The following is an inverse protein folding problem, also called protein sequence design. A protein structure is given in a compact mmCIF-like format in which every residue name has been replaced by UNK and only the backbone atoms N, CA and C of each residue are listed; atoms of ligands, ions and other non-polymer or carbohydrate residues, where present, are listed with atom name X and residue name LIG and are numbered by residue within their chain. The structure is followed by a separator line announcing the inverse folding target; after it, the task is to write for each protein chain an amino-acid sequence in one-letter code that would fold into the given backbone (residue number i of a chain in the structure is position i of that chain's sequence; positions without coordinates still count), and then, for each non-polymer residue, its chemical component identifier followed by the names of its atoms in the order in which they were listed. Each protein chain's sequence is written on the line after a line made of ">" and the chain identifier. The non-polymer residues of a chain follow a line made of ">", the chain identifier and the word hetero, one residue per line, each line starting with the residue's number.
data_IF_957387520895
#
_entry.id   IF_957387520895
#
_cell.length_a   1.000
_cell.length_b   1.000
_cell.length_c   1.000
_cell.angle_alpha   90.00
_cell.angle_beta   90.00
_cell.angle_gamma   90.00
#
_symmetry.space_group_name_H-M   'P 1'
#
loop_
_entity.id
_entity.type
_entity.pdbx_description
1 polymer ?
#
# COMPACT_ATOMS: atom_id res chain seq x y z
N UNK A 1 4.16 6.52 -5.67
CA UNK A 1 5.73 6.51 -5.80
C UNK A 1 6.29 6.67 -6.82
N UNK A 2 7.18 7.75 -7.59
CA UNK A 2 8.31 7.57 -8.43
C UNK A 2 9.24 7.09 -7.73
N UNK A 3 10.58 6.51 -8.48
CA UNK A 3 11.65 5.94 -8.41
C UNK A 3 12.69 7.35 -7.63
N UNK A 4 11.94 8.34 -7.79
CA UNK A 4 13.30 9.57 -7.09
C UNK A 4 12.06 9.92 -5.83
N UNK A 5 11.26 9.53 -5.65
CA UNK A 5 10.59 10.25 -4.53
C UNK A 5 10.87 8.65 -3.29
N UNK A 6 10.85 7.49 -3.77
CA UNK A 6 11.37 6.76 -3.14
C UNK A 6 12.91 7.16 -2.66
N UNK A 7 13.78 7.17 -3.56
CA UNK A 7 15.04 7.78 -2.92
C UNK A 7 15.59 8.31 -2.01
N UNK A 8 14.56 10.09 -1.98
CA UNK A 8 14.21 10.90 -1.47
C UNK A 8 13.64 10.64 -0.02
N UNK A 9 12.59 9.70 0.17
CA UNK A 9 12.31 8.86 1.41
C UNK A 9 13.37 7.78 2.56
N UNK A 10 14.33 7.36 0.79
CA UNK A 10 15.44 6.66 1.73
C UNK A 10 16.46 7.60 2.14
N UNK A 11 16.87 8.76 1.58
CA UNK A 11 17.66 9.32 2.35
C UNK A 11 17.41 10.52 3.52
N UNK A 12 16.29 10.49 3.84
CA UNK A 12 15.60 11.26 4.89
C UNK A 12 15.66 10.33 6.58
N UNK A 13 15.17 8.95 5.89
CA UNK A 13 15.56 7.64 7.04
C UNK A 13 16.92 7.65 7.31
N UNK A 14 17.91 7.40 6.67
CA UNK A 14 18.89 7.32 6.85
C UNK A 14 19.74 8.31 7.52
N UNK A 15 18.67 9.74 7.65
CA UNK A 15 19.71 10.69 8.12
C UNK A 15 18.88 10.83 9.32
N UNK A 16 17.50 9.92 10.18
CA UNK A 16 17.29 9.59 10.97
C UNK A 16 17.50 8.77 11.76
N UNK A 17 18.26 7.38 11.19
CA UNK A 17 19.23 6.60 12.04
C UNK A 17 20.33 6.51 12.16
N UNK A 18 20.89 6.11 13.80
CA UNK A 18 22.50 6.62 13.57
C UNK A 18 23.60 5.71 12.92
N UNK A 19 22.68 4.01 12.82
CA UNK A 19 23.01 2.89 11.90
C UNK A 19 22.26 2.46 10.94
N UNK A 20 22.45 3.07 9.69
CA UNK A 20 21.36 2.62 8.65
C UNK A 20 21.48 1.55 7.90
N UNK A 21 20.38 0.69 7.42
CA UNK A 21 20.94 -0.90 6.88
C UNK A 21 21.74 -0.66 5.60
N UNK A 22 22.24 -1.55 5.59
CA UNK A 22 22.63 -1.96 4.13
C UNK A 22 22.07 -1.67 2.99
N UNK A 23 20.74 -2.50 3.38
CA UNK A 23 19.53 -2.18 2.32
C UNK A 23 18.92 -0.98 1.69
N UNK A 24 18.95 -0.14 2.74
CA UNK A 24 18.73 1.33 2.61
C UNK A 24 19.38 2.22 2.12
N UNK A 25 20.32 1.69 2.27
CA UNK A 25 21.70 2.77 1.68
C UNK A 25 21.84 1.80 0.26
N UNK A 26 21.51 1.13 0.27
CA UNK A 26 21.64 0.69 -1.91
C UNK A 26 20.14 1.11 -2.10
N UNK A 27 18.92 1.36 -1.48
CA UNK A 27 17.89 2.12 -2.23
C UNK A 27 17.97 3.85 -2.39
N UNK A 28 18.96 3.63 -1.46
CA UNK A 28 19.20 5.72 -1.73
C UNK A 28 20.20 5.13 -3.08
N UNK A 29 21.27 4.98 -2.93
CA UNK A 29 22.55 5.10 -4.06
C UNK A 29 22.04 4.47 -5.35
N UNK A 30 21.37 3.16 -5.08
CA UNK A 30 21.12 2.51 -6.45
C UNK A 30 19.75 2.70 -7.22
N UNK A 31 18.63 3.18 -6.36
CA UNK A 31 17.29 3.21 -6.41
C UNK A 31 16.66 1.95 -6.31
N UNK A 32 15.13 2.04 -6.38
CA UNK A 32 14.46 0.69 -6.01
C UNK A 32 14.75 -0.28 -7.67
N UNK A 33 15.20 0.34 -9.03
CA UNK A 33 14.49 -0.69 -9.78
C UNK A 33 16.03 -1.84 -9.87
N UNK A 34 16.82 -1.59 -8.26
CA UNK A 34 18.17 -2.30 -8.44
C UNK A 34 17.92 -3.52 -7.44
N UNK A 35 16.41 -3.33 -6.58
CA UNK A 35 16.67 -3.92 -5.34
C UNK A 35 15.66 -4.99 -6.07
N UNK A 36 14.90 -5.19 -7.24
CA UNK A 36 13.85 -5.51 -7.65
C UNK A 36 14.63 -6.38 -8.56
N UNK A 37 15.68 -6.63 -8.83
CA UNK A 37 16.89 -7.57 -9.55
C UNK A 37 17.28 -8.40 -8.73
N UNK A 38 17.45 -7.98 -7.40
CA UNK A 38 18.07 -9.12 -6.37
C UNK A 38 17.31 -10.19 -6.13
N UNK A 39 17.82 -11.31 -5.75
CA UNK A 39 17.17 -12.83 -5.63
C UNK A 39 16.37 -12.28 -4.43
N UNK A 40 15.18 -13.46 -4.41
CA UNK A 40 14.06 -13.16 -3.48
C UNK A 40 14.26 -13.24 -1.94
N UNK A 41 15.48 -14.26 -1.90
CA UNK A 41 15.91 -14.25 -0.40
C UNK A 41 16.97 -13.08 -0.20
N UNK A 42 17.11 -11.88 -0.76
CA UNK A 42 17.64 -10.97 -0.51
C UNK A 42 16.70 -10.02 0.19
N UNK A 43 16.20 -9.57 -1.36
CA UNK A 43 14.83 -8.70 -1.14
C UNK A 43 13.65 -9.40 -1.55
N UNK A 44 12.89 -9.48 -0.89
CA UNK A 44 11.20 -9.77 -1.05
C UNK A 44 10.70 -9.24 -2.96
N UNK A 45 10.72 -10.14 -3.09
CA UNK A 45 10.00 -9.53 -4.67
C UNK A 45 8.25 -8.83 -4.12
N UNK A 46 8.15 -7.89 -4.68
CA UNK A 46 7.01 -7.63 -5.08
C UNK A 46 5.83 -8.33 -5.08
N UNK A 47 5.11 -8.38 -3.99
CA UNK A 47 4.06 -9.55 -3.35
C UNK A 47 2.83 -8.88 -4.76
N UNK A 48 2.19 -9.59 -5.47
CA UNK A 48 1.20 -9.28 -5.72
C UNK A 48 -0.22 -9.66 -4.85
N UNK A 49 -0.48 -8.34 -4.22
CA UNK A 49 -1.47 -7.77 -3.10
C UNK A 49 -2.90 -8.33 -4.15
N UNK A 50 -3.79 -8.76 -3.67
CA UNK A 50 -4.71 -9.12 -4.07
C UNK A 50 -5.50 -7.23 -3.90
N UNK A 51 -6.71 -7.05 -4.97
CA UNK A 51 -7.26 -5.61 -4.72
C UNK A 51 -7.61 -5.44 -3.46
N UNK A 52 -8.39 -6.08 -2.50
CA UNK A 52 -8.93 -5.28 -1.59
C UNK A 52 -8.02 -5.01 -0.64
N UNK A 53 -6.92 -5.54 -0.75
CA UNK A 53 -5.49 -5.07 0.20
C UNK A 53 -5.22 -3.79 -0.55
N UNK A 54 -4.91 -3.82 -1.72
CA UNK A 54 -4.15 -2.43 -2.88
C UNK A 54 -5.32 -1.49 -1.96
N UNK A 55 -6.70 -2.09 -2.39
CA UNK A 55 -7.66 -0.86 -1.97
C UNK A 55 -7.42 -0.37 -0.70
N UNK A 56 -7.29 -0.97 0.79
CA UNK A 56 -7.53 -0.74 2.21
C UNK A 56 -5.72 0.30 2.11
N UNK A 57 -4.61 -0.02 1.80
CA UNK A 57 -3.82 0.60 1.76
C UNK A 57 -3.56 2.21 1.23
N UNK A 58 -4.90 2.26 -0.08
CA UNK A 58 -4.85 3.63 -0.70
C UNK A 58 -5.34 4.01 -0.12
N UNK A 59 -6.61 3.41 0.62
CA UNK A 59 -7.35 3.96 1.31
C UNK A 59 -7.20 5.07 2.73
N UNK A 60 -6.23 4.23 3.29
CA UNK A 60 -6.01 4.20 4.84
C UNK A 60 -4.84 5.63 4.59
N UNK A 61 -4.34 5.89 3.23
CA UNK A 61 -3.10 6.76 3.42
C UNK A 61 -4.17 8.24 2.59
N UNK A 62 -5.19 7.94 1.98
CA UNK A 62 -6.17 9.00 1.48
C UNK A 62 -6.38 9.80 1.99
N UNK A 63 -6.29 11.17 2.39
CA UNK A 63 -7.03 12.68 2.17
C UNK A 63 -7.84 12.83 1.56
N UNK A 64 -9.55 12.38 2.23
CA UNK A 64 -10.73 12.76 1.29
C UNK A 64 -11.06 14.45 1.32
N UNK A 65 -10.43 15.04 2.36
CA UNK A 65 -10.34 16.55 1.95
C UNK A 65 -9.99 17.43 0.86
N UNK A 66 -9.11 16.49 0.20
CA UNK A 66 -8.58 17.07 -0.94
C UNK A 66 -8.77 16.55 -2.02
N UNK A 67 -9.49 17.46 -2.83
CA UNK A 67 -10.31 16.90 -3.98
C UNK A 67 -9.48 16.31 -5.49
N UNK A 68 -8.57 16.43 -5.20
CA UNK A 68 -7.45 16.06 -6.77
C UNK A 68 -6.87 14.53 -5.92
N UNK A 69 -6.79 14.25 -4.87
CA UNK A 69 -6.31 13.00 -4.44
C UNK A 69 -7.69 12.15 -4.53
N UNK A 70 -8.57 12.75 -4.04
CA UNK A 70 -10.10 11.80 -4.21
C UNK A 70 -9.98 11.51 -5.49
N UNK A 71 -10.02 12.60 -6.44
CA UNK A 71 -10.58 11.74 -7.95
C UNK A 71 -9.73 10.94 -8.33
N UNK A 72 -8.32 11.40 -7.98
CA UNK A 72 -7.48 10.17 -8.42
C UNK A 72 -7.31 8.82 -7.78
N UNK A 73 -7.59 8.62 -6.67
CA UNK A 73 -7.80 7.94 -6.03
C UNK A 73 -9.57 7.00 -6.58
N UNK A 74 -10.44 7.71 -7.01
CA UNK A 74 -11.73 7.37 -7.62
C UNK A 74 -11.50 6.57 -9.09
N UNK A 75 -10.45 7.35 -10.30
CA UNK A 75 -10.56 7.35 -11.34
C UNK A 75 -9.20 5.72 -11.16
N UNK A 76 -8.66 5.53 -10.36
CA UNK A 76 -7.58 4.37 -10.21
C UNK A 76 -8.79 3.53 -9.17
N UNK A 77 -9.56 3.35 -8.60
CA UNK A 77 -10.38 2.74 -8.28
C UNK A 77 -11.71 2.14 -9.12
N UNK A 78 -11.87 3.04 -10.07
CA UNK A 78 -12.72 2.18 -11.26
C UNK A 78 -12.00 1.75 -12.35
N UNK A 79 -10.55 1.94 -12.83
CA UNK A 79 -9.85 1.25 -13.78
C UNK A 79 -9.35 0.19 -12.89
N UNK A 80 -9.31 -0.39 -11.46
CA UNK A 80 -8.70 -0.99 -11.49
C UNK A 80 -9.33 -2.13 -10.61
N UNK A 81 -10.73 -2.25 -10.78
CA UNK A 81 -11.86 -3.22 -10.38
C UNK A 81 -12.03 -4.12 -11.56
N UNK A 82 -11.71 -3.71 -12.80
CA UNK A 82 -12.38 -4.05 -14.32
C UNK A 82 -12.03 -5.53 -13.78
N UNK A 83 -12.96 -6.47 -14.53
CA UNK A 83 -13.19 -8.03 -14.14
C UNK A 83 -13.13 -8.43 -12.82
N UNK A 84 -13.29 -8.13 -11.80
CA UNK A 84 -13.36 -8.32 -10.49
C UNK A 84 -15.13 -9.02 -10.04
N UNK A 85 -15.05 -9.52 -9.45
CA UNK A 85 -16.54 -9.73 -8.78
C UNK A 85 -17.18 -8.69 -7.90
N UNK A 86 -18.36 -8.94 -8.26
CA UNK A 86 -19.08 -7.68 -7.69
C UNK A 86 -19.45 -8.10 -5.92
N UNK A 87 -19.26 -9.63 -5.73
CA UNK A 87 -19.62 -10.05 -4.66
C UNK A 87 -18.09 -9.16 -3.85
N UNK A 88 -17.06 -8.33 -4.23
CA UNK A 88 -16.44 -7.82 -3.31
C UNK A 88 -16.37 -6.20 -2.88
N UNK A 89 -17.14 -5.62 -1.61
CA UNK A 89 -17.66 -4.72 -1.57
C UNK A 89 -16.49 -3.46 -2.20
N UNK A 90 -15.46 -3.60 -2.08
CA UNK A 90 -14.64 -2.17 -2.57
C UNK A 90 -15.17 -2.29 -4.49
N UNK A 91 -15.44 -3.64 -5.49
CA UNK A 91 -15.74 -3.83 -6.36
C UNK A 91 -17.37 -2.67 -7.02
N UNK A 92 -17.94 -3.51 -5.55
CA UNK A 92 -19.53 -3.03 -5.68
C UNK A 92 -19.84 -1.84 -5.57
N UNK A 93 -18.87 -0.89 -4.33
CA UNK A 93 -18.23 0.72 -4.65
C UNK A 93 -18.14 1.24 -5.94
N UNK A 94 -17.19 0.78 -6.36
CA UNK A 94 -16.59 1.30 -7.95
C UNK A 94 -17.76 0.73 -8.85
N UNK A 95 -18.78 0.35 -9.37
CA UNK A 95 -19.59 -0.12 -9.73
C UNK A 95 -20.78 0.86 -9.53
N UNK A 96 -21.48 0.85 -8.30
CA UNK A 96 -22.48 1.96 -8.06
C UNK A 96 -22.05 3.25 -7.84
N UNK A 97 -20.63 3.93 -7.81
CA UNK A 97 -20.11 5.02 -8.04
C UNK A 97 -20.42 5.05 -9.94
N UNK A 98 -19.61 4.03 -10.78
CA UNK A 98 -19.83 4.19 -11.93
C UNK A 98 -21.40 4.76 -12.66
N UNK A 99 -22.06 3.60 -12.01
CA UNK A 99 -23.61 3.76 -12.40
C UNK A 99 -24.35 4.86 -12.08
N UNK A 100 -24.07 5.17 -10.71
CA UNK A 100 -24.96 6.39 -10.70
C UNK A 100 -24.20 8.07 -11.02
N UNK A 101 -23.34 8.08 -11.06
CA UNK A 101 -22.37 9.15 -12.20
C UNK A 101 -22.73 9.34 -13.46
N UNK A 102 -22.30 8.35 -14.25
CA UNK A 102 -22.52 7.74 -16.28
C UNK A 102 -24.11 7.67 -16.44
N UNK A 103 -24.60 6.71 -15.81
CA UNK A 103 -25.60 6.35 -16.69
C UNK A 103 -27.35 6.94 -15.65
N UNK A 104 -27.46 7.25 -14.30
CA UNK A 104 -28.09 8.31 -13.77
C UNK A 104 -27.26 9.70 -14.04
N UNK A 105 -26.92 10.08 -14.38
CA UNK A 105 -26.38 11.26 -15.07
C UNK A 105 -26.27 12.13 -13.44
N UNK A 106 -26.02 11.66 -12.20
CA UNK A 106 -25.94 12.51 -11.12
C UNK A 106 -24.33 11.84 -10.49
N UNK A 107 -23.48 12.46 -10.87
CA UNK A 107 -21.73 12.43 -10.35
C UNK A 107 -22.10 13.39 -8.98
N UNK A 108 -22.85 14.16 -8.65
CA UNK A 108 -23.23 14.52 -7.09
C UNK A 108 -23.43 13.52 -5.82
N UNK A 109 -24.55 12.98 -6.46
CA UNK A 109 -24.92 11.68 -5.70
C UNK A 109 -23.90 10.81 -5.70
N UNK A 110 -23.41 10.74 -6.57
CA UNK A 110 -22.11 9.65 -6.71
C UNK A 110 -20.97 10.19 -5.64
N UNK A 111 -21.03 10.66 -5.40
CA UNK A 111 -19.83 12.00 -4.55
C UNK A 111 -20.45 11.59 -3.02
N UNK A 112 -21.83 12.03 -2.85
CA UNK A 112 -22.41 11.56 -1.47
C UNK A 112 -22.39 10.54 -1.21
N UNK A 113 -22.54 9.39 -2.13
CA UNK A 113 -22.65 8.10 -1.99
C UNK A 113 -21.52 7.37 -1.01
N UNK A 114 -20.28 7.95 -2.28
CA UNK A 114 -18.96 7.59 -1.98
C UNK A 114 -18.40 8.06 -0.59
N UNK A 115 -18.89 8.93 -0.28
CA UNK A 115 -17.89 9.62 1.41
C UNK A 115 -18.99 8.74 2.10
N UNK A 116 -20.13 8.78 2.12
CA UNK A 116 -21.24 7.69 2.97
C UNK A 116 -20.27 5.91 2.94
N UNK A 117 -20.34 5.59 1.93
CA UNK A 117 -19.62 4.16 1.61
C UNK A 117 -18.18 3.88 1.99
N UNK A 118 -17.29 5.04 1.81
CA UNK A 118 -16.32 4.35 2.25
C UNK A 118 -15.70 4.96 3.53
N UNK A 119 -16.74 6.04 4.39
CA UNK A 119 -16.68 6.25 5.81
C UNK A 119 -16.94 4.66 6.81
N UNK A 120 -17.79 4.21 6.10
CA UNK A 120 -18.63 2.66 6.28
C UNK A 120 -17.03 2.02 6.42
N UNK A 121 -16.74 1.60 5.12
CA UNK A 121 -15.92 0.99 5.22
C UNK A 121 -14.51 1.37 5.79
N UNK A 122 -13.67 2.36 5.92
CA UNK A 122 -12.48 2.67 6.81
C UNK A 122 -12.58 2.09 7.95
N UNK A 123 -13.79 2.33 8.68
CA UNK A 123 -13.92 2.07 10.13
C UNK A 123 -14.10 0.37 10.27
N UNK A 124 -14.31 -0.65 9.22
CA UNK A 124 -13.98 -2.02 9.34
C UNK A 124 -12.55 -2.40 8.78
N UNK A 125 -11.72 -1.34 8.19
CA UNK A 125 -10.51 -1.30 7.86
C UNK A 125 -9.16 -0.93 8.50
N UNK A 126 -9.58 -0.10 9.52
CA UNK A 126 -8.66 0.07 10.51
C UNK A 126 -8.38 -1.20 11.28
N UNK A 127 -9.39 -2.05 11.96
CA UNK A 127 -9.31 -3.04 12.37
C UNK A 127 -8.40 -4.17 11.79
N UNK A 128 -8.01 -4.13 10.46
CA UNK A 128 -7.87 -5.12 9.70
C UNK A 128 -6.64 -4.55 9.08
N UNK A 129 -6.01 -3.18 9.27
CA UNK A 129 -4.59 -2.65 8.78
C UNK A 129 -3.95 -2.88 10.37
N UNK A 130 -4.13 -2.03 11.62
CA UNK A 130 -3.68 -2.70 12.55
C UNK A 130 -3.45 -4.57 13.05
N UNK A 131 -4.05 -5.56 12.30
CA UNK A 131 -3.55 -6.36 12.27
C UNK A 131 -2.01 -6.80 11.14
N UNK A 132 -2.46 -5.96 10.25
CA UNK A 132 -1.20 -6.30 9.48
C UNK A 132 -0.12 -5.39 9.12
N UNK A 133 -0.22 -4.02 10.23
CA UNK A 133 0.89 -3.64 10.72
C UNK A 133 1.85 -4.11 11.54
N UNK A 134 0.96 -5.04 12.75
CA UNK A 134 1.06 -5.64 13.66
C UNK A 134 1.98 -6.72 12.89
N UNK A 135 1.83 -7.84 12.31
CA UNK A 135 2.22 -8.68 11.39
C UNK A 135 3.34 -8.26 10.54
N UNK A 136 4.23 -6.89 9.98
CA UNK A 136 4.44 -6.50 9.05
C UNK A 136 5.82 -6.35 10.54
N UNK A 137 5.33 -5.25 11.63
CA UNK A 137 6.49 -5.63 12.66
C UNK A 137 7.09 -6.83 13.22
N UNK A 138 6.03 -7.53 13.30
CA UNK A 138 6.70 -9.07 13.77
C UNK A 138 7.60 -9.62 12.90
N UNK A 139 7.59 -9.97 11.42
CA UNK A 139 8.14 -10.19 10.39
C UNK A 139 9.43 -9.65 10.21
N UNK A 140 9.38 -8.43 10.49
CA UNK A 140 10.67 -7.65 10.28
C UNK A 140 11.82 -7.97 11.69
N UNK A 141 10.82 -8.33 12.91
CA UNK A 141 11.71 -9.17 14.41
C UNK A 141 12.04 -9.81 14.19
N UNK A 142 11.40 -11.20 13.05
CA UNK A 142 11.60 -12.44 13.65
C UNK A 142 13.00 -12.89 12.37
N UNK A 143 13.17 -11.97 11.22
CA UNK A 143 13.78 -12.04 10.29
C UNK A 143 15.23 -11.44 10.71
N UNK A 144 14.85 -10.00 11.60
CA UNK A 144 16.46 -9.74 12.25
C UNK A 144 17.38 -10.49 13.54
N UNK A 145 15.81 -11.66 13.96
CA UNK A 145 16.62 -12.18 15.30
C UNK A 145 17.12 -14.01 14.60
N UNK A 146 16.25 -14.37 13.36
CA UNK A 146 17.38 -15.64 12.79
C UNK A 146 18.21 -15.63 12.15
N UNK A 147 18.47 -13.72 11.81
CA UNK A 147 19.92 -13.33 10.66
C UNK A 147 20.99 -13.71 11.80
N UNK A 148 20.54 -13.19 13.05
CA UNK A 148 21.73 -12.66 14.15
C UNK A 148 22.13 -14.46 14.70
N UNK A 149 21.39 -15.07 14.77
CA UNK A 149 21.61 -16.58 15.31
C UNK A 149 22.67 -17.43 14.38
N UNK A 150 22.35 -17.21 12.98
CA UNK A 150 23.09 -18.03 11.81
C UNK A 150 23.69 -17.58 11.72
N UNK A 151 24.15 -16.18 12.17
CA UNK A 151 25.72 -15.63 12.28
C UNK A 151 26.61 -15.94 13.51
N UNK A 152 26.05 -16.05 14.52
CA UNK A 152 26.63 -16.85 15.69
C UNK A 152 26.86 -17.94 15.86
N UNK A 153 26.67 -19.03 15.46
CA UNK A 153 26.44 -20.57 15.24
C UNK A 153 27.91 -20.86 13.71
N UNK A 154 28.89 -20.15 13.51
CA UNK A 154 29.28 -20.61 12.04
C UNK A 154 30.88 -19.87 12.24
N UNK A 155 31.17 -19.94 13.45
CA UNK A 155 32.51 -19.76 14.08
C UNK A 155 32.70 -20.26 15.32
N UNK A 156 32.91 -21.94 15.22
CA UNK A 156 33.78 -22.82 15.30
C UNK A 156 33.87 -24.36 14.60
#
# INVERSE_FOLDING_TARGET
>A
MSSCEVIAWADEEIKAVDEPSDDLITLSLKGPEMLTKLPGDEFPRSTNLPYEKIFAIKASILDTSIKEERDKFISWMLGSCRGLSLDIPEVRLAYDYEHISWDCDNPKKADEMFDESFRNMLSNWNEQTEELEGKCLTNQSTTRILRRKQRSCSGY
#
